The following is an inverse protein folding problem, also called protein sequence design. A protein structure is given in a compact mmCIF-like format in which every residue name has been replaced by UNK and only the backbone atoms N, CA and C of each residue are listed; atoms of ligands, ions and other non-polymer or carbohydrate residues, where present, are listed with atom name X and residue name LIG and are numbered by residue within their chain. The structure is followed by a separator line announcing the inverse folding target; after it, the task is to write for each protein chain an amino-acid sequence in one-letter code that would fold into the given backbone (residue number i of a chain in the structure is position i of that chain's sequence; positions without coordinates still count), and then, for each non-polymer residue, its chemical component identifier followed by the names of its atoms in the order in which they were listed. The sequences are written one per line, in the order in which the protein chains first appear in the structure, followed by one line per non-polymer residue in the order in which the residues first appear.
data_IF_161039133752
#
_entry.id   IF_161039133752
#
_cell.length_a   1.000
_cell.length_b   1.000
_cell.length_c   1.000
_cell.angle_alpha   90.00
_cell.angle_beta   90.00
_cell.angle_gamma   90.00
#
_symmetry.space_group_name_H-M   'P 1'
#
loop_
_entity.id
_entity.type
_entity.pdbx_description
1 polymer ?
#
# COMPACT_ATOMS: atom_id res chain seq x y z
N UNK A 1 -22.02 5.21 0.63
CA UNK A 1 -20.07 4.53 0.93
C UNK A 1 -20.07 3.84 1.83
N UNK A 2 -20.67 3.52 2.67
CA UNK A 2 -20.27 2.57 4.10
C UNK A 2 -20.51 0.67 2.70
N UNK A 3 -21.68 0.82 1.97
CA UNK A 3 -21.98 -0.44 1.72
C UNK A 3 -21.05 -1.06 0.66
N UNK A 4 -20.55 0.06 -0.09
CA UNK A 4 -19.17 -0.39 -1.49
C UNK A 4 -18.09 -1.21 -0.69
N UNK A 5 -17.88 -0.57 0.71
CA UNK A 5 -16.50 -1.41 1.42
C UNK A 5 -16.24 -3.00 2.28
N UNK A 6 -17.66 -3.38 1.75
CA UNK A 6 -17.87 -4.48 2.59
C UNK A 6 -17.36 -6.04 1.81
N UNK A 7 -17.05 -6.06 0.85
CA UNK A 7 -15.74 -7.15 -0.07
C UNK A 7 -14.76 -6.62 -0.64
N UNK A 8 -14.28 -6.06 -0.16
CA UNK A 8 -12.82 -5.82 -0.79
C UNK A 8 -11.64 -6.12 -0.27
N UNK A 9 -10.19 -6.34 -0.49
CA UNK A 9 -9.19 -6.80 0.14
C UNK A 9 -8.44 -5.34 0.54
N UNK A 10 -8.26 -5.64 1.76
CA UNK A 10 -7.64 -4.66 2.40
C UNK A 10 -6.69 -2.99 1.52
N UNK A 11 -6.23 -3.57 0.84
CA UNK A 11 -5.22 -2.75 -0.36
C UNK A 11 -6.17 -2.20 -1.43
N UNK A 12 -7.32 -2.80 -1.49
CA UNK A 12 -8.11 -1.73 -2.34
C UNK A 12 -9.28 -0.52 -1.32
N UNK A 13 -9.44 -0.95 -0.04
CA UNK A 13 -9.94 0.07 0.87
C UNK A 13 -8.78 1.13 0.79
N UNK A 14 -7.75 0.98 0.75
CA UNK A 14 -6.78 2.42 1.03
C UNK A 14 -6.23 2.70 -0.21
N UNK A 15 -6.49 1.96 -1.54
CA UNK A 15 -6.18 2.88 -2.88
C UNK A 15 -8.09 4.27 -3.06
N UNK A 16 -8.86 3.00 -2.71
CA UNK A 16 -9.90 3.98 -2.81
C UNK A 16 -9.96 5.23 -1.62
N UNK A 17 -9.53 5.07 -0.51
CA UNK A 17 -9.61 5.87 0.16
C UNK A 17 -8.48 7.51 0.21
N UNK A 18 -7.49 7.24 -0.94
CA UNK A 18 -6.91 8.12 -1.56
C UNK A 18 -7.80 8.57 -2.36
N UNK A 19 -8.40 8.57 -2.83
CA UNK A 19 -9.33 8.84 -4.23
C UNK A 19 -10.24 10.06 -3.42
N UNK A 20 -10.71 8.96 -2.50
CA UNK A 20 -11.77 9.93 -1.70
C UNK A 20 -11.14 10.76 -1.15
N UNK A 21 -9.90 11.03 -0.15
CA UNK A 21 -9.41 11.89 0.42
C UNK A 21 -9.14 12.84 -0.77
N UNK A 22 -8.79 12.65 -1.72
CA UNK A 22 -8.12 13.41 -2.57
C UNK A 22 -9.63 14.60 -2.97
N UNK A 23 -10.83 13.86 -3.52
CA UNK A 23 -12.09 14.18 -3.35
C UNK A 23 -12.56 15.49 -2.44
N UNK A 24 -12.25 14.37 -1.24
CA UNK A 24 -13.59 15.38 -0.08
C UNK A 24 -12.27 16.79 0.18
N UNK A 25 -11.12 16.15 0.40
CA UNK A 25 -10.31 17.71 0.90
C UNK A 25 -10.15 18.53 -0.43
N UNK A 26 -10.69 18.78 -1.30
CA UNK A 26 -10.00 19.19 -3.25
C UNK A 26 -8.90 19.55 -3.25
N UNK A 27 -8.07 18.02 -3.28
CA UNK A 27 -6.61 18.20 -3.18
C UNK A 27 -6.41 17.25 -4.34
N UNK A 28 -5.48 17.53 -5.38
CA UNK A 28 -4.60 16.57 -6.25
C UNK A 28 -3.78 15.67 -5.57
N UNK A 29 -2.94 15.97 -4.41
CA UNK A 29 -2.25 15.75 -4.39
C UNK A 29 -2.09 15.47 -2.67
N UNK A 30 -2.46 14.15 -2.49
CA UNK A 30 -2.37 12.80 -1.56
C UNK A 30 -1.60 11.65 -1.63
N UNK A 31 -1.36 11.58 -0.76
CA UNK A 31 -0.78 10.38 0.07
C UNK A 31 -1.16 9.40 0.87
N UNK A 32 -0.79 7.74 0.92
CA UNK A 32 -1.23 7.53 2.30
C UNK A 32 -0.11 6.44 1.95
N UNK A 33 1.00 6.78 3.18
CA UNK A 33 2.00 5.81 4.17
C UNK A 33 1.62 4.55 4.96
N UNK A 34 1.95 3.85 4.99
CA UNK A 34 1.53 2.34 6.09
C UNK A 34 2.72 2.88 6.83
N UNK A 35 2.79 2.75 8.05
CA UNK A 35 4.06 2.89 8.85
C UNK A 35 4.70 1.46 9.33
N UNK A 36 5.84 1.19 9.46
CA UNK A 36 6.57 -0.08 8.75
C UNK A 36 7.13 0.08 10.13
N UNK A 37 7.27 0.82 11.22
CA UNK A 37 8.17 0.61 12.46
C UNK A 37 8.18 2.26 13.33
N UNK A 38 8.30 2.65 14.26
CA UNK A 38 8.31 3.90 15.23
C UNK A 38 9.26 4.94 14.23
N UNK A 39 10.29 4.69 13.34
CA UNK A 39 10.48 5.53 12.21
C UNK A 39 10.49 5.02 10.86
N UNK A 40 10.09 4.83 10.49
CA UNK A 40 9.99 4.32 8.94
C UNK A 40 8.55 3.88 8.66
N UNK A 41 7.66 4.84 7.41
CA UNK A 41 7.06 4.51 6.76
C UNK A 41 7.11 4.07 5.58
N UNK A 42 6.13 3.44 4.67
CA UNK A 42 6.12 3.20 3.01
C UNK A 42 5.28 3.63 2.49
N UNK A 43 5.35 4.29 1.56
CA UNK A 43 4.28 4.95 -0.22
C UNK A 43 3.43 3.75 -0.23
N UNK A 44 2.29 3.93 0.27
CA UNK A 44 1.07 2.64 -0.22
C UNK A 44 0.71 3.53 -1.09
N UNK A 45 -0.08 4.36 -1.53
CA UNK A 45 -0.69 5.04 -2.10
C UNK A 45 -0.41 6.56 -2.72
N UNK A 46 -0.18 7.06 -3.79
CA UNK A 46 -0.27 8.64 -4.05
C UNK A 46 -1.37 9.00 -5.49
N UNK A 47 -1.80 9.96 -5.65
CA UNK A 47 -2.32 10.70 -6.39
C UNK A 47 -1.83 11.77 -7.49
N UNK A 48 -0.19 12.06 -7.12
CA UNK A 48 0.45 12.65 -8.09
C UNK A 48 1.53 12.42 -7.77
N UNK A 49 2.46 12.88 -8.80
CA UNK A 49 3.57 13.10 -8.82
C UNK A 49 4.47 13.79 -7.35
N UNK A 50 3.61 14.84 -6.95
CA UNK A 50 4.00 15.41 -5.99
C UNK A 50 3.27 15.21 -4.57
N UNK A 51 2.42 14.19 -4.61
CA UNK A 51 2.20 13.37 -3.26
C UNK A 51 3.45 12.12 -3.15
N UNK A 52 4.45 11.90 -4.76
CA UNK A 52 5.12 11.31 -4.14
C UNK A 52 6.75 11.35 -3.85
N UNK A 53 6.58 12.96 -3.66
CA UNK A 53 8.08 13.80 -4.11
C UNK A 53 8.71 13.29 -2.56
N UNK A 54 8.26 12.69 -1.88
CA UNK A 54 9.15 12.13 -0.47
C UNK A 54 9.55 10.61 -0.19
N UNK A 55 9.26 10.06 -1.69
CA UNK A 55 9.64 8.78 -1.93
C UNK A 55 9.21 7.69 -1.33
N UNK A 56 9.47 6.70 -1.74
CA UNK A 56 8.67 5.50 -1.45
C UNK A 56 9.06 4.83 0.21
N UNK A 57 9.76 5.54 1.12
CA UNK A 57 10.40 5.42 2.06
C UNK A 57 10.47 6.57 2.79
N UNK A 58 9.98 7.37 3.83
CA UNK A 58 10.31 8.43 4.98
C UNK A 58 10.83 7.66 5.93
N UNK A 59 11.28 8.39 6.76
CA UNK A 59 11.99 8.65 8.08
C UNK A 59 11.10 9.56 8.74
N UNK A 60 9.77 9.01 9.35
CA UNK A 60 9.01 10.07 9.76
C UNK A 60 8.75 10.64 10.77
N UNK A 61 9.79 9.82 11.75
CA UNK A 61 10.44 10.14 13.25
C UNK A 61 11.17 11.62 12.91
N UNK A 62 12.34 11.78 12.12
CA UNK A 62 12.99 12.69 11.63
C UNK A 62 12.23 13.82 11.27
N UNK A 63 11.10 14.19 11.08
CA UNK A 63 10.07 14.63 10.16
C UNK A 63 9.40 15.86 11.78
N UNK A 64 10.02 16.33 12.79
CA UNK A 64 10.44 16.96 14.26
C UNK A 64 8.47 17.03 14.05
N UNK A 65 8.34 17.95 13.35
CA UNK A 65 7.32 19.72 13.22
C UNK A 65 6.05 18.51 13.11
N UNK A 66 5.98 17.83 12.13
CA UNK A 66 4.69 16.93 11.93
C UNK A 66 4.66 15.85 12.98
N UNK A 67 5.93 15.44 13.51
CA UNK A 67 5.99 14.26 14.35
C UNK A 67 5.17 14.28 15.81
N UNK A 68 5.69 15.73 16.21
CA UNK A 68 5.45 15.73 17.43
C UNK A 68 3.85 15.81 17.36
N UNK A 69 3.34 16.67 16.46
CA UNK A 69 1.54 16.73 16.04
C UNK A 69 1.43 15.58 16.27
N UNK A 70 1.45 14.44 14.80
CA UNK A 70 0.96 13.07 14.76
C UNK A 70 0.86 12.53 16.34
N UNK A 71 2.06 12.10 16.77
CA UNK A 71 2.25 11.52 18.30
C UNK A 71 1.29 12.22 19.20
N UNK A 72 0.95 13.27 19.10
CA UNK A 72 -0.04 13.78 20.31
C UNK A 72 -1.43 13.07 19.93
N UNK A 73 -1.64 12.42 18.92
CA UNK A 73 -2.65 12.13 17.95
C UNK A 73 -3.97 13.27 17.12
N UNK A 74 -3.05 14.12 16.68
CA UNK A 74 -3.77 15.48 16.20
C UNK A 74 -3.33 15.54 14.83
N UNK A 75 -4.53 16.51 14.43
CA UNK A 75 -3.99 17.05 12.91
C UNK A 75 -2.62 17.57 12.92
N UNK A 76 -1.73 17.89 11.69
CA UNK A 76 -0.57 18.27 11.61
C UNK A 76 -1.29 19.25 10.45
N UNK A 77 -0.98 21.01 10.53
CA UNK A 77 -1.32 21.75 10.06
C UNK A 77 0.45 22.76 9.28
N UNK A 78 0.85 22.56 8.53
CA UNK A 78 2.30 23.51 7.98
C UNK A 78 1.69 24.93 8.17
N UNK A 79 1.44 25.78 8.73
CA UNK A 79 1.47 26.96 9.16
C UNK A 79 2.39 28.36 8.71
N UNK A 80 3.65 27.08 8.23
CA UNK A 80 4.47 28.05 7.88
C UNK A 80 5.39 27.75 6.18
N UNK A 81 4.29 26.88 5.67
CA UNK A 81 4.49 26.87 4.39
C UNK A 81 5.67 26.13 4.13
N UNK A 82 6.48 24.88 5.02
CA UNK A 82 7.87 24.36 5.01
C UNK A 82 7.52 23.51 3.52
N UNK A 83 8.16 23.56 2.40
CA UNK A 83 7.64 22.99 1.22
C UNK A 83 8.39 21.69 1.67
N UNK A 84 9.01 20.95 2.54
CA UNK A 84 9.77 19.89 2.89
C UNK A 84 8.76 18.72 3.01
N UNK A 85 7.27 19.70 4.14
CA UNK A 85 6.06 19.08 4.64
C UNK A 85 4.65 19.01 4.03
N UNK A 86 3.63 18.19 4.11
CA UNK A 86 2.43 18.02 3.64
C UNK A 86 1.61 19.59 4.17
N UNK A 87 0.87 20.13 3.55
CA UNK A 87 0.45 21.41 4.03
C UNK A 87 -0.66 20.65 5.37
N UNK A 88 -1.18 19.36 5.09
CA UNK A 88 -1.76 19.21 6.16
C UNK A 88 -1.12 17.13 6.64
N UNK A 89 -1.74 16.99 7.31
CA UNK A 89 -1.18 15.24 7.83
C UNK A 89 -2.00 14.84 9.06
N UNK A 90 -2.69 13.46 9.05
CA UNK A 90 -3.19 13.15 9.78
C UNK A 90 -2.80 11.33 10.09
N UNK A 91 -2.81 10.85 11.32
CA UNK A 91 -2.00 9.70 11.59
C UNK A 91 -3.42 8.68 12.00
N UNK A 92 -3.45 7.65 11.70
CA UNK A 92 -3.98 6.22 11.81
C UNK A 92 -3.60 5.61 13.12
N UNK A 93 -3.97 5.31 13.72
CA UNK A 93 -3.99 4.69 15.07
C UNK A 93 -4.57 3.49 14.96
N UNK A 94 -4.08 2.37 15.71
CA UNK A 94 -5.04 0.99 15.85
C UNK A 94 -4.20 0.55 17.15
N UNK A 95 -4.97 0.66 18.77
CA UNK A 95 -4.17 0.02 19.97
C UNK A 95 -2.91 0.67 20.33
N UNK A 96 -3.13 2.47 19.77
CA UNK A 96 -2.00 3.10 20.32
C UNK A 96 -0.58 3.03 19.59
N UNK A 97 -0.75 2.25 18.64
CA UNK A 97 0.92 2.26 17.53
C UNK A 97 -0.38 3.19 16.01
N UNK A 98 0.98 3.73 15.37
CA UNK A 98 0.20 4.39 14.32
C UNK A 98 0.26 3.18 13.31
N UNK A 99 -0.32 2.97 12.45
CA UNK A 99 -0.35 2.01 11.30
C UNK A 99 -0.32 2.92 10.21
N UNK A 100 -1.33 4.08 10.10
CA UNK A 100 -1.07 5.35 8.61
C UNK A 100 -0.73 6.32 8.85
N UNK A 101 0.07 7.38 7.68
CA UNK A 101 -0.06 8.20 7.30
C UNK A 101 -0.85 8.80 6.73
N UNK A 102 -1.82 9.63 6.40
CA UNK A 102 -2.17 10.80 5.39
C UNK A 102 -1.78 11.84 5.17
N UNK A 103 -1.53 12.24 4.18
CA UNK A 103 -0.38 13.22 3.71
C UNK A 103 -1.08 14.19 2.66
N UNK A 104 -1.46 15.23 2.64
CA UNK A 104 -1.88 16.06 1.74
C UNK A 104 -1.53 17.39 1.33
N UNK A 105 -1.02 17.64 -0.42
CA UNK A 105 -0.68 18.91 -0.84
C UNK A 105 -1.52 19.98 -1.48
N UNK A 106 -1.65 20.89 -1.84
CA UNK A 106 -1.79 21.63 -3.14
C UNK A 106 -3.43 22.02 -2.22
N UNK A 107 -4.12 22.27 -1.25
CA UNK A 107 -4.92 22.81 -0.63
C UNK A 107 -5.02 24.16 -0.76
N UNK A 108 -6.05 24.58 -1.54
CA UNK A 108 -6.34 26.04 -1.55
C UNK A 108 -5.83 26.96 -0.14
N UNK A 109 -5.31 28.05 0.21
CA UNK A 109 -4.94 28.62 0.91
C UNK A 109 -6.38 28.89 1.78
N UNK A 110 -7.50 29.59 0.82
CA UNK A 110 -9.05 29.37 1.88
C UNK A 110 -9.68 28.35 2.08
N UNK A 111 -9.37 27.60 1.90
CA UNK A 111 -10.00 25.82 2.52
C UNK A 111 -8.71 25.78 3.50
N UNK A 112 -7.43 26.18 3.97
CA UNK A 112 -6.51 25.88 4.89
C UNK A 112 -7.03 26.15 6.39
N UNK A 113 -8.38 25.49 6.88
CA UNK A 113 -8.82 26.23 8.03
C UNK A 113 -9.36 24.93 8.81
N UNK A 114 -9.45 25.23 10.33
CA UNK A 114 -9.77 24.19 11.14
C UNK A 114 -11.04 23.17 10.86
N UNK A 115 -11.97 23.68 10.39
CA UNK A 115 -12.80 23.41 9.25
C UNK A 115 -12.42 22.08 8.43
N UNK A 116 -11.53 22.10 7.92
CA UNK A 116 -10.84 21.10 6.89
C UNK A 116 -10.03 19.85 7.64
N UNK A 117 -9.62 20.53 8.61
CA UNK A 117 -8.87 19.54 9.50
C UNK A 117 -9.67 19.01 10.49
N UNK A 118 -10.57 19.23 10.91
CA UNK A 118 -11.92 18.35 11.56
C UNK A 118 -12.26 17.15 10.40
N UNK A 119 -12.27 17.82 9.29
CA UNK A 119 -12.73 16.86 7.97
C UNK A 119 -11.54 15.70 7.74
N UNK A 120 -10.39 16.06 8.15
CA UNK A 120 -9.84 15.07 7.86
C UNK A 120 -9.43 13.83 8.72
N UNK A 121 -10.01 14.55 10.28
CA UNK A 121 -10.10 13.50 11.06
C UNK A 121 -11.12 12.89 11.20
N UNK A 122 -12.34 13.41 10.43
CA UNK A 122 -13.13 12.18 10.88
C UNK A 122 -13.14 11.19 9.01
N UNK A 123 -12.54 11.59 7.87
CA UNK A 123 -12.38 10.81 7.33
C UNK A 123 -11.20 9.69 7.55
N UNK A 124 -10.09 10.29 8.69
CA UNK A 124 -9.30 9.27 9.46
C UNK A 124 -10.11 8.08 9.68
N UNK A 125 -11.33 8.12 10.27
CA UNK A 125 -11.98 7.68 11.50
C UNK A 125 -12.36 6.27 10.70
N UNK A 126 -12.95 7.13 9.45
CA UNK A 126 -13.81 6.45 8.68
C UNK A 126 -13.00 5.15 7.50
N UNK A 127 -11.85 6.03 7.32
CA UNK A 127 -10.57 5.07 6.60
C UNK A 127 -10.24 3.91 7.67
N UNK A 128 -10.34 4.27 8.80
CA UNK A 128 -9.22 3.21 10.11
C UNK A 128 -10.44 1.99 10.32
N UNK A 129 -12.11 2.29 10.53
CA UNK A 129 -12.99 1.37 10.32
C UNK A 129 -12.84 0.49 8.95
N UNK A 130 -13.03 0.84 8.34
CA UNK A 130 -12.80 0.40 6.46
C UNK A 130 -11.75 -0.75 6.68
N UNK A 131 -10.55 0.04 7.13
CA UNK A 131 -9.47 -1.02 7.03
C UNK A 131 -9.74 -2.28 8.40
N UNK A 132 -10.25 -1.53 9.10
CA UNK A 132 -10.29 -2.82 10.23
C UNK A 132 -11.31 -3.98 10.11
N UNK A 133 -12.60 -3.27 9.52
CA UNK A 133 -13.39 -4.69 9.14
C UNK A 133 -12.88 -5.35 7.74
N UNK A 134 -12.02 -4.73 6.60
CA UNK A 134 -11.60 -5.31 5.85
C UNK A 134 -10.50 -6.68 6.23
N UNK A 135 -9.71 -6.47 7.17
CA UNK A 135 -8.69 -6.92 7.73
C UNK A 135 -9.46 -7.92 8.75
N UNK A 136 -10.38 -7.92 9.61
CA UNK A 136 -10.83 -8.73 10.21
C UNK A 136 -11.60 -9.83 9.17
N UNK A 137 -12.05 -9.73 8.32
CA UNK A 137 -12.59 -10.30 7.00
C UNK A 137 -11.91 -11.22 6.76
N UNK A 138 -10.42 -10.52 6.14
CA UNK A 138 -9.47 -11.54 5.69
C UNK A 138 -8.86 -12.70 6.74
N UNK A 139 -8.84 -12.09 7.83
CA UNK A 139 -7.75 -13.24 8.58
C UNK A 139 -9.23 -13.94 9.06
N UNK A 140 -10.35 -13.97 8.82
CA UNK A 140 -11.37 -14.97 9.21
C UNK A 140 -11.13 -16.13 8.32
N UNK A 141 -10.75 -15.94 6.71
CA UNK A 141 -10.24 -16.39 5.38
C UNK A 141 -9.25 -16.80 5.46
N UNK A 142 -8.07 -16.58 6.64
CA UNK A 142 -7.24 -16.82 6.68
C UNK A 142 -6.30 -18.11 6.29
N UNK A 143 -6.78 -19.14 6.72
CA UNK A 143 -6.68 -20.58 6.17
C UNK A 143 -7.37 -21.35 4.98
N UNK A 144 -7.76 -20.58 4.17
CA UNK A 144 -8.56 -20.34 2.55
C UNK A 144 -7.44 -19.78 1.40
N UNK A 145 -6.88 -18.70 2.41
CA UNK A 145 -6.63 -18.16 0.90
C UNK A 145 -4.81 -18.28 0.89
N UNK A 146 -4.62 -19.39 2.06
CA UNK A 146 -3.07 -19.66 1.53
C UNK A 146 -3.07 -20.89 1.27
N UNK A 147 -1.98 -21.56 0.80
CA UNK A 147 -1.86 -22.95 0.57
C UNK A 147 -1.15 -23.63 1.64
N UNK A 148 -1.98 -24.79 1.93
CA UNK A 148 -1.93 -25.45 3.18
C UNK A 148 -0.66 -25.54 3.83
N UNK A 149 -0.50 -25.38 4.54
CA UNK A 149 1.43 -24.76 5.43
C UNK A 149 2.45 -23.87 4.48
N UNK A 150 2.17 -23.34 3.80
CA UNK A 150 2.65 -22.02 3.25
C UNK A 150 1.90 -20.52 2.92
N UNK A 151 3.10 -19.81 2.69
CA UNK A 151 2.94 -18.08 2.50
C UNK A 151 2.32 -17.89 1.27
N UNK A 152 2.11 -19.07 0.57
CA UNK A 152 1.84 -18.78 -1.43
C UNK A 152 0.03 -18.03 -0.78
N UNK A 153 0.09 -17.53 -1.85
CA UNK A 153 -1.76 -17.38 -1.99
C UNK A 153 -2.26 -18.26 -2.78
N UNK A 154 -3.20 -18.61 -2.52
CA UNK A 154 -4.38 -19.50 -3.48
C UNK A 154 -4.72 -18.71 -4.48
N UNK A 155 -4.74 -19.39 -6.20
CA UNK A 155 -5.02 -18.38 -6.73
C UNK A 155 -6.34 -17.73 -7.03
N UNK A 156 -7.82 -17.79 -6.19
CA UNK A 156 -8.90 -17.16 -6.41
C UNK A 156 -7.85 -15.84 -5.43
N UNK A 157 -7.24 -15.80 -4.11
CA UNK A 157 -7.29 -14.86 -3.43
C UNK A 157 -5.69 -13.95 -3.89
N UNK A 158 -4.89 -14.72 -4.70
CA UNK A 158 -3.75 -13.55 -5.78
C UNK A 158 -4.38 -13.38 -6.90
N UNK A 159 -5.49 -14.24 -7.59
CA UNK A 159 -5.89 -12.91 -8.32
C UNK A 159 -6.96 -11.87 -7.94
N UNK A 160 -7.64 -11.78 -6.76
CA UNK A 160 -7.87 -10.63 -6.53
C UNK A 160 -7.47 -9.74 -5.89
N UNK A 161 -5.74 -9.88 -5.54
CA UNK A 161 -5.14 -8.89 -5.02
C UNK A 161 -4.35 -8.34 -6.87
N UNK A 162 -3.96 -8.91 -7.57
CA UNK A 162 -3.13 -8.78 -9.08
C UNK A 162 -4.66 -8.15 -9.55
N UNK A 163 -5.42 -7.84 -9.67
CA UNK A 163 -6.42 -6.99 -10.10
C UNK A 163 -6.92 -5.74 -9.18
N UNK A 164 -6.78 -5.85 -8.12
CA UNK A 164 -6.78 -4.74 -7.11
C UNK A 164 -5.34 -3.68 -7.26
N UNK A 165 -4.36 -3.97 -7.38
CA UNK A 165 -2.98 -2.95 -7.76
C UNK A 165 -2.74 -2.86 -9.25
N UNK A 166 -3.08 -3.85 -10.46
CA UNK A 166 -3.30 -3.57 -11.79
C UNK A 166 -4.44 -2.14 -12.04
N UNK A 167 -5.46 -2.19 -11.46
CA UNK A 167 -6.63 -1.58 -11.44
C UNK A 167 -6.03 0.30 -10.89
N UNK A 168 -5.37 -0.26 -9.61
CA UNK A 168 -5.24 1.18 -9.11
C UNK A 168 -3.75 1.93 -9.85
N UNK A 169 -2.71 0.63 -10.53
CA UNK A 169 -1.73 1.09 -11.40
C UNK A 169 -2.15 1.89 -12.23
N UNK A 170 -3.57 1.69 -13.03
CA UNK A 170 -4.10 2.27 -14.38
C UNK A 170 -4.35 3.51 -13.86
N UNK A 171 -4.80 3.60 -12.63
CA UNK A 171 -5.37 4.64 -12.41
C UNK A 171 -4.07 5.71 -11.48
N UNK A 172 -3.01 5.70 -11.55
CA UNK A 172 -1.79 6.27 -11.36
C UNK A 172 -1.76 6.65 -9.62
N UNK A 173 -2.40 5.64 -8.88
CA UNK A 173 -3.03 5.65 -7.46
C UNK A 173 -1.41 4.69 -7.04
N UNK A 174 -0.30 3.43 -7.45
CA UNK A 174 0.45 2.99 -7.18
C UNK A 174 1.57 2.62 -8.18
N UNK A 175 2.50 1.58 -8.15
CA UNK A 175 3.25 1.32 -8.97
C UNK A 175 3.45 -0.47 -8.60
N UNK A 176 3.20 -0.82 -9.61
CA UNK A 176 2.98 -2.64 -9.25
C UNK A 176 3.95 -3.33 -10.65
N UNK A 177 4.38 -4.20 -10.43
CA UNK A 177 5.16 -5.47 -11.21
C UNK A 177 4.53 -6.36 -10.81
N UNK A 178 4.27 -7.59 -11.87
CA UNK A 178 4.50 -8.70 -11.84
C UNK A 178 5.41 -9.54 -12.36
N UNK A 179 5.97 -10.51 -11.45
CA UNK A 179 6.83 -11.70 -12.13
C UNK A 179 6.65 -13.07 -12.09
N UNK A 180 6.61 -14.08 -13.23
CA UNK A 180 6.38 -15.29 -13.65
C UNK A 180 7.56 -15.62 -12.84
N UNK A 181 7.05 -16.68 -12.41
CA UNK A 181 8.44 -17.45 -11.74
C UNK A 181 8.55 -19.20 -12.48
N UNK A 182 9.63 -19.47 -12.77
CA UNK A 182 9.62 -20.83 -13.63
C UNK A 182 9.93 -21.70 -12.15
N UNK A 183 8.99 -22.89 -12.10
CA UNK A 183 8.77 -23.65 -11.18
C UNK A 183 8.84 -25.68 -11.83
N UNK A 184 9.91 -25.93 -11.37
CA UNK A 184 9.16 -27.56 -11.59
C UNK A 184 8.53 -27.98 -10.84
N UNK A 185 7.26 -28.91 -11.23
CA UNK A 185 6.58 -30.09 -9.96
C UNK A 185 6.74 -29.83 -8.97
N UNK A 186 8.26 -30.44 -8.89
CA UNK A 186 8.72 -30.95 -7.65
C UNK A 186 9.58 -30.08 -6.81
N UNK A 187 9.37 -28.79 -7.09
CA UNK A 187 10.70 -28.02 -6.32
C UNK A 187 9.59 -26.50 -5.87
N UNK A 188 8.47 -26.83 -5.93
CA UNK A 188 7.40 -25.63 -5.87
C UNK A 188 7.61 -24.81 -4.47
N UNK A 189 7.89 -25.79 -3.59
CA UNK A 189 7.40 -25.26 -2.03
C UNK A 189 8.80 -24.86 -1.82
N UNK A 190 10.05 -25.43 -2.15
CA UNK A 190 11.23 -24.91 -1.83
C UNK A 190 11.21 -23.30 -2.52
N UNK A 191 10.95 -23.11 -3.93
CA UNK A 191 11.29 -22.45 -4.82
C UNK A 191 10.40 -21.10 -4.00
N UNK A 192 9.01 -21.75 -3.33
CA UNK A 192 8.43 -20.40 -2.54
C UNK A 192 8.95 -20.40 -1.33
N UNK A 193 9.57 -20.75 -0.99
CA UNK A 193 10.05 -20.33 0.17
C UNK A 193 11.36 -20.11 0.08
N UNK A 194 11.85 -20.18 -0.74
CA UNK A 194 13.12 -19.21 -1.27
C UNK A 194 12.54 -17.38 -1.43
N UNK A 195 11.70 -17.33 -2.25
CA UNK A 195 10.51 -16.33 -2.78
C UNK A 195 10.50 -15.44 -1.57
N UNK A 196 9.77 -15.98 -0.48
CA UNK A 196 9.15 -15.23 0.53
C UNK A 196 10.46 -15.04 1.71
N UNK A 197 11.41 -15.29 1.34
CA UNK A 197 12.72 -14.89 2.60
C UNK A 197 13.18 -13.49 1.09
N UNK A 198 13.40 -13.61 0.12
CA UNK A 198 13.91 -12.36 -0.82
C UNK A 198 13.02 -11.30 -1.01
N UNK A 199 11.43 -11.56 -0.68
CA UNK A 199 10.33 -10.81 -0.81
C UNK A 199 10.58 -9.61 0.29
N UNK A 200 10.27 -8.29 -0.18
CA UNK A 200 9.64 -7.59 0.92
C UNK A 200 8.08 -7.80 1.68
N UNK A 201 7.90 -7.79 2.97
CA UNK A 201 6.48 -7.66 3.63
C UNK A 201 5.31 -7.24 2.84
N UNK A 202 5.72 -6.12 1.86
CA UNK A 202 4.92 -5.44 1.54
C UNK A 202 4.33 -6.40 -0.17
N UNK A 203 4.93 -7.47 -0.57
CA UNK A 203 5.16 -8.24 -1.96
C UNK A 203 4.23 -9.16 -1.43
N UNK A 204 3.60 -10.04 -2.56
CA UNK A 204 3.14 -11.42 -2.32
C UNK A 204 3.50 -12.24 -3.61
N UNK A 205 3.71 -13.69 -2.88
CA UNK A 205 3.92 -15.10 -3.90
C UNK A 205 2.33 -15.44 -4.08
N UNK A 206 1.69 -15.78 -4.84
CA UNK A 206 0.61 -17.13 -5.38
C UNK A 206 1.01 -17.81 -6.36
N UNK A 207 -0.21 -18.52 -6.77
CA UNK A 207 -0.25 -18.92 -7.95
C UNK A 207 -1.28 -18.65 -8.75
N UNK A 208 -1.46 -18.83 -10.22
CA UNK A 208 -2.86 -18.27 -11.09
C UNK A 208 -3.36 -19.84 -11.61
N UNK A 209 -4.10 -19.45 -12.05
CA UNK A 209 -4.70 -20.79 -13.10
C UNK A 209 -3.51 -21.57 -13.40
N UNK A 210 -3.46 -23.19 -13.55
CA UNK A 210 -2.13 -23.93 -14.25
C UNK A 210 -1.22 -24.00 -13.41
N UNK A 211 -1.39 -23.26 -12.13
CA UNK A 211 -0.56 -24.43 -10.94
C UNK A 211 1.11 -23.14 -11.15
N UNK A 212 1.06 -21.71 -11.97
CA UNK A 212 2.01 -21.46 -12.49
C UNK A 212 2.39 -20.42 -11.24
N UNK A 213 3.46 -20.21 -10.54
CA UNK A 213 3.87 -19.12 -9.58
C UNK A 213 3.74 -17.71 -9.94
N UNK A 214 3.88 -16.86 -9.46
CA UNK A 214 4.03 -15.50 -9.42
C UNK A 214 4.63 -14.59 -8.52
N UNK A 215 5.01 -13.60 -8.29
CA UNK A 215 5.47 -12.53 -7.42
C UNK A 215 4.68 -11.43 -8.00
N UNK A 216 4.50 -10.80 -6.56
CA UNK A 216 3.70 -9.36 -6.75
C UNK A 216 4.59 -8.11 -6.52
N UNK A 217 4.99 -7.70 -7.11
CA UNK A 217 5.86 -6.66 -6.00
C UNK A 217 5.25 -5.01 -6.21
N UNK A 218 5.18 -5.35 -4.82
CA UNK A 218 3.42 -3.57 -4.61
C UNK A 218 5.11 -2.79 -4.68
N UNK A 219 4.02 -1.42 -4.89
CA UNK A 219 5.09 -0.06 -4.94
C UNK A 219 6.92 -0.39 -6.05
N UNK A 220 6.72 -0.82 -6.80
CA UNK A 220 7.80 -1.40 -7.13
C UNK A 220 7.71 -0.74 -9.05
N UNK A 221 8.81 0.12 -9.18
CA UNK A 221 8.27 0.80 -11.08
C UNK A 221 8.92 -0.69 -11.97
N UNK A 222 9.00 -0.23 -13.25
CA UNK A 222 9.61 -1.40 -14.84
C UNK A 222 11.02 -1.35 -14.03
N UNK A 223 12.00 -0.44 -13.53
CA UNK A 223 13.30 -0.25 -13.71
C UNK A 223 13.66 -0.94 -12.21
N UNK A 224 12.87 -0.77 -11.18
CA UNK A 224 12.88 -1.73 -10.21
C UNK A 224 12.60 -3.31 -10.51
N UNK A 225 12.42 -3.59 -10.41
CA UNK A 225 11.01 -4.79 -10.78
C UNK A 225 12.26 -5.39 -11.72
N UNK A 226 13.13 -4.73 -12.73
CA UNK A 226 14.30 -5.79 -13.18
C UNK A 226 15.56 -5.88 -12.26
N UNK A 227 15.87 -4.92 -11.32
CA UNK A 227 16.82 -5.35 -10.09
C UNK A 227 16.06 -6.37 -9.11
N UNK A 228 14.67 -6.35 -8.99
CA UNK A 228 14.61 -7.73 -8.30
C UNK A 228 14.57 -8.79 -8.98
N UNK A 229 14.14 -8.78 -10.16
CA UNK A 229 14.27 -10.48 -10.94
C UNK A 229 16.29 -10.69 -11.11
N UNK A 230 16.88 -9.88 -11.30
CA UNK A 230 18.52 -9.66 -11.11
C UNK A 230 18.59 -10.71 -9.85
N UNK A 231 17.96 -9.99 -8.49
CA UNK A 231 18.29 -10.82 -7.26
C UNK A 231 17.65 -11.80 -7.15
N UNK A 232 16.53 -12.19 -7.90
CA UNK A 232 16.22 -13.67 -7.92
C UNK A 232 17.00 -14.27 -8.72
N UNK A 233 17.34 -14.10 -9.47
CA UNK A 233 18.47 -15.27 -10.86
C UNK A 233 20.27 -14.96 -9.59
N UNK A 234 19.95 -14.32 -9.25
CA UNK A 234 21.23 -14.48 -8.38
C UNK A 234 20.95 -15.92 -7.27
N UNK A 235 19.61 -15.87 -6.51
CA UNK A 235 19.65 -16.88 -5.96
C UNK A 235 18.93 -18.24 -6.72
N UNK A 236 19.42 -18.17 -7.51
CA UNK A 236 18.38 -19.81 -8.29
C UNK A 236 17.26 -19.76 -8.93
N UNK A 237 16.76 -18.24 -8.64
CA UNK A 237 15.20 -18.25 -8.96
C UNK A 237 15.49 -17.34 -10.37
N UNK A 238 14.76 -18.36 -11.41
CA UNK A 238 14.27 -18.13 -12.70
C UNK A 238 13.11 -17.57 -12.98
N UNK A 239 13.21 -16.25 -12.84
CA UNK A 239 11.43 -15.06 -13.37
C UNK A 239 11.30 -14.32 -14.32
N UNK A 240 10.38 -13.68 -14.86
CA UNK A 240 10.27 -12.85 -15.95
C UNK A 240 9.03 -11.85 -15.82
N UNK A 241 9.63 -10.95 -16.03
CA UNK A 241 8.91 -9.49 -15.83
C UNK A 241 7.08 -9.83 -16.86
N UNK A 242 6.28 -9.90 -16.69
CA UNK A 242 4.64 -9.90 -16.98
C UNK A 242 4.35 -8.41 -17.57
N UNK A 243 4.41 -8.44 -18.50
CA UNK A 243 4.15 -6.88 -19.25
C UNK A 243 2.75 -6.61 -19.35
N UNK A 244 2.12 -7.93 -19.58
CA UNK A 244 0.24 -8.14 -19.98
C UNK A 244 0.13 -9.13 -19.03
N UNK A 245 -1.03 -8.75 -18.12
CA UNK A 245 -1.94 -9.93 -16.86
C UNK A 245 -2.54 -10.50 -17.85
N UNK A 246 -3.23 -10.94 -18.44
CA UNK A 246 -4.25 -11.94 -18.39
C UNK A 246 -5.28 -12.20 -17.27
N UNK A 247 -6.14 -10.87 -17.58
CA UNK A 247 -7.50 -11.09 -16.42
C UNK A 247 -8.54 -11.22 -17.43
#
# INVERSE_FOLDING_TARGET
ITSSLEQYEPCEVLFYAAEVLAKLMGSKDVAIYTVANRSYARLFSATSEKARSLGNSINYSEMDAMYTVLAGKKVYINKNMDERYPLMANAIYSEDEMQLILMIWGIPWERMTLGQANMLTVIGYLIQNAVVRANRYISALEQQRYIKGTNILEPEAFLALVKAYLNARDKGLTQCALLSVDTKENDRDEVGKRLIKLLRQSDYVGELEGGKMYALLANTSAKDATMVRERFEKEGVSCQIQEDVFV
#
